data_IF_095260710011
#
_entry.id   IF_095260710011
#
_cell.length_a   1.000
_cell.length_b   1.000
_cell.length_c   1.000
_cell.angle_alpha   90.00
_cell.angle_beta   90.00
_cell.angle_gamma   90.00
#
_symmetry.space_group_name_H-M   'P 1'
#
loop_
_entity.id
_entity.type
_entity.pdbx_description
1 polymer ?
#
# COMPACT_ATOMS: atom_id res chain seq x y z
N UNK A 1 5.95 -12.70 19.03
CA UNK A 1 6.58 -11.48 18.28
C UNK A 1 5.93 -11.76 16.69
N UNK A 2 4.99 -11.40 16.63
CA UNK A 2 4.20 -11.33 15.04
C UNK A 2 3.99 -9.92 14.38
N UNK A 3 4.84 -9.34 15.59
CA UNK A 3 5.35 -7.62 14.85
C UNK A 3 5.51 -7.09 13.69
N UNK A 4 6.45 -8.08 13.05
CA UNK A 4 6.87 -7.53 11.43
C UNK A 4 6.02 -7.54 10.46
N UNK A 5 5.40 -8.56 10.36
CA UNK A 5 4.31 -8.96 9.00
C UNK A 5 2.93 -7.88 9.27
N UNK A 6 2.40 -7.16 10.41
CA UNK A 6 1.98 -5.59 10.83
C UNK A 6 2.52 -4.79 10.65
N UNK A 7 3.30 -4.84 11.44
CA UNK A 7 4.30 -3.66 10.43
C UNK A 7 4.33 -3.46 9.49
N UNK A 8 5.30 -3.84 8.43
CA UNK A 8 5.00 -4.22 7.12
C UNK A 8 3.91 -3.84 6.25
N UNK A 9 2.61 -4.59 6.74
CA UNK A 9 1.36 -3.79 5.94
C UNK A 9 1.42 -2.86 6.31
N UNK A 10 1.18 -1.84 7.64
CA UNK A 10 0.73 -0.84 7.60
C UNK A 10 2.02 0.71 6.96
N UNK A 11 3.49 -0.13 6.78
CA UNK A 11 4.21 0.74 6.22
C UNK A 11 4.13 0.85 4.82
N UNK A 12 3.89 -0.50 4.28
CA UNK A 12 2.54 -0.51 2.99
C UNK A 12 2.25 0.21 2.54
N UNK A 13 1.15 0.35 3.12
CA UNK A 13 -0.04 1.38 3.35
C UNK A 13 0.74 2.56 3.16
N UNK A 14 1.05 3.06 4.47
CA UNK A 14 1.70 4.85 4.47
C UNK A 14 2.43 5.30 3.09
N UNK A 15 3.39 4.18 2.65
CA UNK A 15 4.12 4.16 1.27
C UNK A 15 3.49 4.30 0.09
N UNK A 16 2.58 3.36 0.27
CA UNK A 16 1.32 3.59 -1.18
C UNK A 16 0.45 4.63 -1.08
N UNK A 17 -0.35 4.92 0.21
CA UNK A 17 -0.37 6.58 -0.14
C UNK A 17 0.12 7.60 -0.37
N UNK A 18 1.43 7.70 0.13
CA UNK A 18 2.15 8.59 0.29
C UNK A 18 2.72 8.50 -1.72
N UNK A 19 3.14 7.59 -1.78
CA UNK A 19 3.48 7.69 -3.52
C UNK A 19 2.30 7.84 -4.56
N UNK A 20 0.96 7.45 -4.09
CA UNK A 20 -0.10 7.89 -4.80
C UNK A 20 -0.38 9.73 -4.37
N UNK A 21 -0.22 9.55 -3.38
CA UNK A 21 -0.25 11.23 -3.39
C UNK A 21 0.65 12.34 -3.95
N UNK A 22 1.89 11.46 -4.07
CA UNK A 22 3.30 12.28 -4.66
C UNK A 22 3.15 12.69 -5.88
N UNK A 23 2.48 11.17 -6.57
CA UNK A 23 2.35 10.89 -8.28
C UNK A 23 1.04 11.83 -8.56
N UNK A 24 0.07 12.43 -7.73
CA UNK A 24 -0.98 13.27 -8.16
C UNK A 24 -1.02 14.26 -8.05
N UNK A 25 -0.13 15.25 -7.14
CA UNK A 25 0.89 16.38 -6.85
C UNK A 25 1.45 16.87 -8.13
N UNK A 26 2.83 15.83 -8.32
CA UNK A 26 4.03 15.89 -8.90
C UNK A 26 3.80 14.54 -10.39
N UNK A 27 2.76 15.19 -10.82
CA UNK A 27 2.83 14.27 -12.34
C UNK A 27 3.74 14.08 -13.00
N UNK A 28 4.14 12.89 -13.93
CA UNK A 28 5.47 12.93 -14.32
C UNK A 28 4.64 13.40 -15.63
N UNK A 29 5.84 13.81 -16.67
CA UNK A 29 5.21 14.29 -17.78
C UNK A 29 5.80 12.89 -18.86
N UNK A 30 6.15 11.66 -18.17
CA UNK A 30 6.82 10.72 -18.70
C UNK A 30 5.54 9.85 -18.39
N UNK A 31 4.68 9.31 -19.42
CA UNK A 31 3.73 8.00 -19.60
C UNK A 31 4.16 6.88 -19.03
N UNK A 32 5.26 6.32 -19.14
CA UNK A 32 6.11 4.75 -18.87
C UNK A 32 5.96 5.04 -17.37
N UNK A 33 6.81 6.26 -16.83
CA UNK A 33 7.01 6.50 -15.24
C UNK A 33 6.13 6.66 -14.58
N UNK A 34 5.12 7.44 -15.09
CA UNK A 34 3.56 7.31 -14.50
C UNK A 34 2.77 5.82 -14.28
N UNK A 35 2.85 4.90 -15.35
CA UNK A 35 2.41 4.07 -15.12
C UNK A 35 3.07 3.05 -13.99
N UNK A 36 4.29 3.17 -13.94
CA UNK A 36 5.50 2.37 -12.75
C UNK A 36 4.77 2.70 -11.48
N UNK A 37 4.65 3.80 -11.32
CA UNK A 37 4.29 5.25 -9.96
C UNK A 37 3.02 4.04 -9.48
N UNK A 38 1.49 3.77 -10.42
CA UNK A 38 0.23 3.89 -10.31
C UNK A 38 0.50 2.47 -10.01
N UNK A 39 1.15 1.51 -10.44
CA UNK A 39 1.32 0.12 -10.72
C UNK A 39 1.54 -0.31 -9.42
N UNK A 40 2.80 0.86 -8.87
CA UNK A 40 3.33 0.03 -7.39
C UNK A 40 2.58 0.72 -6.21
N UNK A 41 1.80 1.86 -6.84
CA UNK A 41 0.84 1.82 -5.41
C UNK A 41 -0.08 1.28 -5.11
N UNK A 42 -0.56 0.80 -6.20
CA UNK A 42 -1.87 -0.38 -6.40
C UNK A 42 -1.84 -1.59 -5.61
N UNK A 43 -0.10 -1.66 -6.17
CA UNK A 43 0.37 -3.21 -5.66
C UNK A 43 0.22 -2.78 -3.48
N UNK A 44 1.15 -1.31 -3.32
CA UNK A 44 1.54 -1.76 -1.87
C UNK A 44 0.13 -1.35 -1.53
N UNK A 45 -0.56 -0.98 -1.65
CA UNK A 45 -1.66 -0.34 -1.17
C UNK A 45 -2.89 -1.53 -0.96
N UNK A 46 -2.75 -2.75 -2.17
CA UNK A 46 -3.55 -4.03 -1.93
C UNK A 46 -2.71 -4.98 -1.01
N UNK A 47 -1.89 -4.74 -1.23
CA UNK A 47 -0.65 -5.75 -0.45
C UNK A 47 -1.51 -5.63 1.51
N UNK A 48 -0.73 -3.95 1.47
CA UNK A 48 -1.37 -3.38 3.18
C UNK A 48 -2.69 -3.28 3.33
N UNK A 49 -3.39 -3.41 2.78
CA UNK A 49 -4.85 -3.26 2.96
C UNK A 49 -5.30 -5.14 2.98
N UNK A 50 -4.89 -5.84 2.03
CA UNK A 50 -4.78 -6.98 2.54
C UNK A 50 -4.53 -7.75 3.66
N UNK A 51 -3.63 -7.27 4.37
CA UNK A 51 -2.62 -7.85 5.66
C UNK A 51 -3.33 -7.44 6.84
N UNK A 52 -3.64 -6.24 6.52
CA UNK A 52 -4.98 -5.40 7.43
C UNK A 52 -6.16 -6.35 7.49
N UNK A 53 -6.79 -6.48 6.52
CA UNK A 53 -8.29 -7.05 6.39
C UNK A 53 -8.44 -8.53 6.53
N UNK A 54 -7.05 -9.09 6.33
CA UNK A 54 -6.64 -10.69 7.06
C UNK A 54 -6.72 -11.02 8.67
N UNK A 55 -5.81 -9.57 9.17
CA UNK A 55 -6.29 -9.21 10.42
C UNK A 55 -7.20 -9.58 11.13
N UNK A 56 -7.80 -8.27 10.68
CA UNK A 56 -9.53 -7.81 11.32
C UNK A 56 -10.26 -8.89 11.47
N UNK A 57 -10.67 -9.61 10.07
CA UNK A 57 -11.20 -10.96 9.95
C UNK A 57 -10.99 -12.38 10.72
N UNK A 58 -9.57 -12.60 11.38
CA UNK A 58 -8.79 -13.13 12.10
C UNK A 58 -9.07 -13.06 13.41
N UNK A 59 -9.27 -11.65 13.78
CA UNK A 59 -9.85 -11.21 15.03
C UNK A 59 -11.38 -11.69 15.21
N UNK A 60 -12.38 -11.22 14.34
CA UNK A 60 -13.88 -11.59 14.56
C UNK A 60 -14.02 -13.22 14.61
N UNK A 61 -13.17 -13.79 14.49
CA UNK A 61 -13.64 -15.18 14.20
C UNK A 61 -13.05 -15.79 15.47
N UNK A 62 -12.80 -14.95 16.71
CA UNK A 62 -11.94 -15.81 18.01
C UNK A 62 -12.61 -14.99 18.99
#
# INVERSE_FOLDING_TARGET
MRFPFTFMGALSLLFGAWVGAYTLLHRPADTLTLALELISTVLLLGFGGYVVYRRLARRSAA
#
